data_IF_354878215365
#
_entry.id   IF_354878215365
#
_cell.length_a   1.000
_cell.length_b   1.000
_cell.length_c   1.000
_cell.angle_alpha   90.00
_cell.angle_beta   90.00
_cell.angle_gamma   90.00
#
_symmetry.space_group_name_H-M   'P 1'
#
loop_
_entity.id
_entity.type
_entity.pdbx_description
1 polymer ?
#
# COMPACT_ATOMS: atom_id res chain seq x y z
N UNK A 1 4.63 8.12 4.60
CA UNK A 1 6.05 7.62 3.94
C UNK A 1 7.16 8.82 2.94
N UNK A 2 7.92 9.47 3.42
CA UNK A 2 9.12 10.10 1.81
C UNK A 2 9.96 8.59 0.92
N UNK A 3 10.03 9.06 0.41
CA UNK A 3 10.63 7.68 -0.61
C UNK A 3 11.54 8.80 -1.65
N UNK A 4 12.76 8.26 -1.54
CA UNK A 4 13.94 8.89 -2.73
C UNK A 4 14.02 7.44 -3.55
N UNK A 5 13.90 7.72 -5.26
CA UNK A 5 14.16 6.36 -6.25
C UNK A 5 15.14 6.53 -6.58
N UNK A 6 15.70 5.90 -7.23
CA UNK A 6 16.99 5.75 -7.53
C UNK A 6 17.24 6.14 -9.23
N UNK A 7 15.65 5.88 -10.04
CA UNK A 7 15.20 6.45 -11.08
C UNK A 7 14.63 7.60 -11.23
N UNK A 8 14.38 8.40 -11.77
CA UNK A 8 13.25 9.15 -12.54
C UNK A 8 11.68 8.37 -12.60
N UNK A 9 10.68 8.87 -11.91
CA UNK A 9 9.61 8.13 -11.66
C UNK A 9 8.50 9.34 -12.34
N UNK A 10 7.22 9.09 -12.82
CA UNK A 10 6.07 9.74 -12.91
C UNK A 10 4.87 9.52 -11.41
N UNK A 11 4.47 10.04 -10.87
CA UNK A 11 3.40 10.12 -10.17
C UNK A 11 2.57 9.47 -10.70
N UNK A 12 2.46 9.25 -11.64
CA UNK A 12 1.02 7.87 -12.58
C UNK A 12 2.03 6.57 -12.35
N UNK A 13 3.12 6.53 -12.74
CA UNK A 13 3.95 5.29 -12.41
C UNK A 13 3.91 4.43 -10.78
N UNK A 14 3.85 5.71 -10.03
CA UNK A 14 3.83 5.14 -8.50
C UNK A 14 2.37 4.58 -8.26
N UNK A 15 1.46 5.56 -8.57
CA UNK A 15 -0.06 4.90 -8.48
C UNK A 15 -0.33 3.61 -8.83
N UNK A 16 0.31 3.27 -10.20
CA UNK A 16 0.08 2.09 -11.04
C UNK A 16 0.44 1.16 -10.21
N UNK A 17 1.49 1.12 -9.94
CA UNK A 17 2.33 0.19 -8.51
C UNK A 17 1.38 -0.30 -7.46
N UNK A 18 0.52 0.61 -6.87
CA UNK A 18 -0.16 -0.01 -6.07
C UNK A 18 -1.25 -0.08 -6.75
N UNK A 19 -2.00 -0.04 -8.08
CA UNK A 19 -2.82 -1.16 -8.81
C UNK A 19 -2.56 -2.40 -8.72
N UNK A 20 -1.77 -3.02 -9.02
CA UNK A 20 -1.18 -4.12 -9.22
C UNK A 20 -1.26 -5.09 -8.10
N UNK A 21 -1.67 -4.71 -6.88
CA UNK A 21 -1.99 -5.36 -5.85
C UNK A 21 -3.35 -5.07 -5.29
N UNK A 22 -3.93 -6.15 -5.28
CA UNK A 22 -5.36 -6.13 -4.77
C UNK A 22 -5.10 -5.92 -2.71
N UNK A 23 -3.73 -5.84 -2.44
CA UNK A 23 -3.53 -5.37 -1.07
C UNK A 23 -3.80 -3.61 -0.51
N UNK A 24 -3.94 -3.03 -1.58
CA UNK A 24 -3.51 -2.11 -1.67
C UNK A 24 -5.23 -1.61 -2.12
N UNK A 25 -5.39 -0.05 -1.22
CA UNK A 25 -6.60 0.90 -1.97
C UNK A 25 -6.72 1.92 -1.66
N UNK A 26 -6.28 2.86 -2.93
CA UNK A 26 -5.86 3.84 -3.59
C UNK A 26 -7.31 4.92 -3.09
N UNK A 27 -7.28 6.04 -2.33
CA UNK A 27 -8.39 7.02 -1.92
C UNK A 27 -7.75 8.35 -2.54
N UNK A 28 -8.82 8.41 -3.41
CA UNK A 28 -8.60 10.16 -4.28
C UNK A 28 -7.97 11.33 -3.58
N UNK A 29 -7.73 12.09 -4.17
CA UNK A 29 -7.72 13.51 -3.52
C UNK A 29 -8.79 14.04 -2.33
N UNK A 30 -8.75 14.62 -1.29
CA UNK A 30 -9.81 15.19 -1.04
C UNK A 30 -10.19 14.58 0.34
N UNK A 31 -11.48 15.05 1.06
CA UNK A 31 -12.17 14.75 2.51
C UNK A 31 -12.83 13.83 2.36
N UNK A 32 -13.17 13.38 0.65
CA UNK A 32 -14.10 11.91 0.45
C UNK A 32 -13.97 10.30 1.02
N UNK A 33 -12.69 10.72 0.83
CA UNK A 33 -11.83 9.15 1.99
C UNK A 33 -10.82 9.45 2.19
N UNK A 34 -10.85 9.42 3.55
CA UNK A 34 -9.97 10.40 4.85
C UNK A 34 -9.43 8.69 5.04
N UNK A 35 -8.05 8.55 4.72
CA UNK A 35 -7.18 7.72 5.13
C UNK A 35 -6.52 7.66 6.49
N UNK A 36 -7.32 7.14 7.46
CA UNK A 36 -6.92 7.62 9.08
C UNK A 36 -7.76 6.09 9.25
N UNK A 37 -6.80 6.35 11.03
CA UNK A 37 -7.17 4.59 11.33
C UNK A 37 -9.06 4.37 11.70
N UNK A 38 -9.38 5.26 12.07
CA UNK A 38 -10.92 5.02 11.98
C UNK A 38 -11.60 4.33 10.88
N UNK A 39 -11.11 4.83 9.89
CA UNK A 39 -11.98 4.54 8.22
C UNK A 39 -11.09 2.92 8.31
N UNK A 40 -9.83 2.80 8.72
CA UNK A 40 -9.28 1.75 7.99
C UNK A 40 -9.40 0.18 8.78
N UNK A 41 -9.99 0.74 10.85
CA UNK A 41 -10.00 -0.70 11.46
C UNK A 41 -10.84 -1.68 10.52
N UNK A 42 -10.58 -3.03 11.36
CA UNK A 42 -11.20 -4.14 10.56
C UNK A 42 -11.06 -4.11 8.63
N UNK A 43 -10.40 -3.63 8.41
CA UNK A 43 -9.87 -3.82 6.85
C UNK A 43 -9.37 -4.64 6.59
N UNK A 44 -9.29 -5.34 5.61
CA UNK A 44 -7.90 -6.21 4.82
C UNK A 44 -7.29 -5.69 4.16
N UNK A 45 -7.33 -4.12 3.25
CA UNK A 45 -6.57 -3.60 2.55
C UNK A 45 -5.94 -2.21 3.08
N UNK A 46 -4.97 -2.32 2.60
CA UNK A 46 -3.92 -0.89 3.12
C UNK A 46 -4.51 0.04 2.55
N UNK A 47 -5.10 1.14 2.86
CA UNK A 47 -5.11 2.22 2.43
C UNK A 47 -4.19 3.16 2.08
N UNK A 48 -4.55 3.86 0.53
CA UNK A 48 -3.25 5.25 0.33
C UNK A 48 -3.98 6.46 0.08
N UNK A 49 -3.08 7.48 0.40
CA UNK A 49 -4.03 8.80 0.13
C UNK A 49 -2.64 9.53 -0.02
N UNK A 50 -2.86 10.75 -0.45
CA UNK A 50 -2.22 11.77 -0.92
C UNK A 50 -0.64 11.72 -1.10
N UNK A 51 -0.56 10.97 -2.41
CA UNK A 51 0.34 10.73 -3.22
C UNK A 51 0.89 11.64 -4.09
N UNK A 52 2.15 12.12 -3.86
CA UNK A 52 2.59 13.44 -4.33
C UNK A 52 4.19 13.17 -5.08
N UNK A 53 4.64 13.82 -5.78
CA UNK A 53 5.89 13.60 -5.95
C UNK A 53 6.05 15.45 -5.10
N UNK A 54 7.85 15.30 -5.07
CA UNK A 54 8.09 16.18 -4.25
C UNK A 54 8.81 17.48 -4.80
N UNK A 55 7.99 18.75 -5.19
CA UNK A 55 9.05 19.82 -5.78
C UNK A 55 10.21 20.21 -5.79
N UNK A 56 10.93 19.57 -5.03
CA UNK A 56 12.30 19.87 -4.54
C UNK A 56 13.53 18.78 -4.90
N UNK A 57 12.79 17.85 -5.50
CA UNK A 57 13.88 16.54 -5.69
C UNK A 57 12.38 15.68 -6.75
N UNK A 58 13.31 15.38 -8.17
CA UNK A 58 12.59 14.84 -9.14
C UNK A 58 12.33 13.03 -8.89
N UNK A 59 12.80 12.73 -7.94
CA UNK A 59 12.95 11.29 -7.87
C UNK A 59 12.18 10.98 -6.75
N UNK A 60 11.90 12.14 -5.31
CA UNK A 60 11.11 11.98 -4.28
C UNK A 60 9.28 12.51 -4.13
N UNK A 61 9.03 11.23 -3.46
CA UNK A 61 7.94 10.90 -3.36
C UNK A 61 7.30 10.88 -2.00
N UNK A 62 6.16 11.46 -1.70
CA UNK A 62 5.17 11.41 -0.43
C UNK A 62 4.13 11.11 -0.27
N UNK A 63 4.01 9.58 -0.06
CA UNK A 63 2.38 9.22 0.26
C UNK A 63 2.18 8.60 1.72
N UNK A 64 1.08 8.42 2.24
CA UNK A 64 0.28 8.07 3.31
C UNK A 64 0.05 6.93 3.26
N UNK A 65 0.06 6.03 4.02
CA UNK A 65 -0.82 4.83 4.69
C UNK A 65 -1.22 4.79 5.65
N UNK A 66 -2.27 3.40 5.37
CA UNK A 66 -2.82 3.26 7.29
C UNK A 66 -3.31 1.83 6.53
N UNK A 67 -3.23 0.92 7.45
CA UNK A 67 -3.67 -0.77 7.70
C UNK A 67 -4.19 -1.05 9.14
N UNK A 68 -4.86 -1.82 8.89
CA UNK A 68 -5.24 -2.52 10.45
C UNK A 68 -3.79 -3.25 11.15
N UNK A 69 -3.39 -3.19 11.91
CA UNK A 69 -2.97 -3.91 12.25
C UNK A 69 -2.41 -5.70 12.83
N UNK A 70 -4.05 -5.52 13.49
CA UNK A 70 -4.79 -7.44 13.60
C UNK A 70 -4.83 -7.84 12.79
N UNK A 71 -5.39 -7.45 11.39
CA UNK A 71 -6.38 -8.30 10.44
C UNK A 71 -5.01 -8.26 9.26
N UNK A 72 -4.92 -6.90 8.46
CA UNK A 72 -3.65 -6.96 7.87
C UNK A 72 -2.01 -6.91 8.25
N UNK A 73 -1.90 -6.43 8.76
CA UNK A 73 -0.70 -6.34 9.19
C UNK A 73 0.08 -7.61 10.22
N UNK A 74 -0.89 -8.64 11.09
CA UNK A 74 -0.65 -9.68 11.53
C UNK A 74 -1.54 -10.89 10.77
N UNK A 75 -2.61 -11.08 10.93
CA UNK A 75 -3.30 -12.50 10.57
C UNK A 75 -3.47 -13.10 9.34
N UNK A 76 -3.50 -11.80 8.44
CA UNK A 76 -3.74 -11.71 7.08
C UNK A 76 -2.42 -12.35 6.51
N UNK A 77 -1.57 -11.29 6.85
CA UNK A 77 0.40 -11.87 6.58
C UNK A 77 0.55 -13.60 6.56
N UNK A 78 0.73 -13.97 7.93
CA UNK A 78 0.83 -14.82 8.49
C UNK A 78 -0.48 -16.28 7.47
N UNK A 79 -1.52 -15.94 7.68
CA UNK A 79 -2.42 -16.78 6.99
C UNK A 79 -1.86 -16.82 5.23
N UNK A 80 -1.31 -15.88 4.45
CA UNK A 80 -1.02 -15.92 3.00
C UNK A 80 0.31 -16.43 2.84
N UNK A 81 1.49 -16.43 3.89
CA UNK A 81 2.61 -17.06 3.62
C UNK A 81 2.18 -18.94 4.21
N UNK A 82 1.61 -18.51 5.01
CA UNK A 82 1.11 -20.57 5.29
C UNK A 82 0.64 -21.19 4.33
N UNK A 83 -0.49 -20.37 3.18
CA UNK A 83 -1.04 -21.13 2.40
C UNK A 83 -0.14 -21.20 1.09
N UNK A 84 1.31 -20.09 0.83
CA UNK A 84 2.11 -20.57 0.27
C UNK A 84 2.85 -21.67 0.65
N UNK A 85 3.74 -21.64 1.72
CA UNK A 85 4.15 -22.71 1.99
C UNK A 85 3.58 -24.28 1.84
N UNK A 86 2.53 -24.18 1.99
CA UNK A 86 1.17 -25.17 1.68
C UNK A 86 1.26 -25.64 0.11
N UNK A 87 1.59 -24.87 -0.73
CA UNK A 87 1.53 -24.46 -2.20
C UNK A 87 2.60 -25.54 -2.56
N UNK A 88 3.89 -24.52 -2.25
CA UNK A 88 5.17 -25.33 -2.26
C UNK A 88 5.30 -26.63 -1.93
N UNK A 89 4.81 -27.34 -0.86
CA UNK A 89 4.86 -28.58 -0.51
C UNK A 89 3.92 -29.54 -1.34
N UNK A 90 3.16 -28.95 -1.84
CA UNK A 90 2.37 -30.14 -2.60
C UNK A 90 3.20 -29.84 -4.36
N UNK A 91 3.80 -29.09 -4.64
CA UNK A 91 4.55 -29.12 -5.80
C UNK A 91 5.88 -29.96 -6.08
N UNK A 92 6.42 -30.36 -5.01
CA UNK A 92 7.32 -31.26 -4.34
C UNK A 92 6.69 -32.62 -4.23
#
# INVERSE_FOLDING_TARGET
IYVRLGEERTLADLERLFDESPSFKKCGPGLACPVSSLTVAGKDEIYIGQIKKDPADDHAFWFWLVGDNLTRGSALNAYEIARKVIALRRAE
#
